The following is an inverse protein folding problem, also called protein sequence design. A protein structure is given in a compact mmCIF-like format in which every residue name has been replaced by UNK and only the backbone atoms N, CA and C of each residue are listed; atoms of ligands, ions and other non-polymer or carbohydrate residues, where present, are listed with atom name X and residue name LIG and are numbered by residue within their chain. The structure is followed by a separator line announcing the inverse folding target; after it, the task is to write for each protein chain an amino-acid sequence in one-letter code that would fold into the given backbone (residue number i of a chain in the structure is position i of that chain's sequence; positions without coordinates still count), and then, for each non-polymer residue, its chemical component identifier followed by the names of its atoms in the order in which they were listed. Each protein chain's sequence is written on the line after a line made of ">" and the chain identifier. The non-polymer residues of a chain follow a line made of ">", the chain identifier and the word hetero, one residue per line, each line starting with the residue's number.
data_IF_849816573017
#
_entry.id   IF_849816573017
#
_cell.length_a   1.000
_cell.length_b   1.000
_cell.length_c   1.000
_cell.angle_alpha   90.00
_cell.angle_beta   90.00
_cell.angle_gamma   90.00
#
_symmetry.space_group_name_H-M   'P 1'
#
loop_
_entity.id
_entity.type
_entity.pdbx_description
1 polymer ?
#
# COMPACT_ATOMS: atom_id res chain seq x y z
N UNK A 1 -1.75 -9.89 4.45
CA UNK A 1 -1.84 -10.36 6.04
C UNK A 1 -1.39 -11.38 6.61
N UNK A 2 -0.38 -11.66 6.38
CA UNK A 2 0.48 -12.99 6.66
C UNK A 2 1.77 -12.23 7.34
N UNK A 3 2.32 -11.06 6.57
CA UNK A 3 3.25 -10.26 7.14
C UNK A 3 3.36 -9.10 8.09
N UNK A 4 1.87 -9.00 8.16
CA UNK A 4 1.23 -7.93 9.88
C UNK A 4 1.63 -8.59 10.76
N UNK A 5 1.32 -10.26 11.01
CA UNK A 5 1.47 -11.30 11.86
C UNK A 5 2.90 -11.37 12.39
N UNK A 6 4.21 -11.22 11.70
CA UNK A 6 5.34 -10.92 12.14
C UNK A 6 5.75 -9.41 12.57
N UNK A 7 5.12 -8.33 12.32
CA UNK A 7 5.29 -7.02 12.79
C UNK A 7 5.70 -7.14 14.52
N UNK A 8 6.39 -6.57 15.06
CA UNK A 8 6.19 -6.35 16.61
C UNK A 8 5.54 -5.14 16.97
N UNK A 9 3.98 -5.83 16.88
CA UNK A 9 3.41 -4.85 17.37
C UNK A 9 3.22 -3.87 18.91
N UNK A 10 3.83 -4.84 19.81
CA UNK A 10 4.20 -4.10 21.06
C UNK A 10 5.11 -3.34 21.23
N UNK A 11 5.94 -3.60 20.04
CA UNK A 11 7.27 -2.44 19.96
C UNK A 11 7.12 -1.13 19.33
N UNK A 12 5.84 -1.31 18.27
CA UNK A 12 5.14 -0.51 17.74
C UNK A 12 3.88 -0.45 16.78
N UNK A 13 3.45 0.76 17.02
CA UNK A 13 1.52 0.09 16.98
C UNK A 13 1.19 0.09 15.68
N UNK A 14 0.66 -0.96 14.61
CA UNK A 14 0.22 -0.47 13.36
C UNK A 14 -1.12 -0.58 13.47
N UNK A 15 -1.45 0.57 12.27
CA UNK A 15 -2.70 0.56 11.26
C UNK A 15 -2.88 0.45 10.05
N UNK A 16 -3.62 0.19 9.19
CA UNK A 16 -3.83 -0.08 7.88
C UNK A 16 -4.98 0.68 7.14
N UNK A 17 -4.76 1.41 6.55
CA UNK A 17 -5.96 1.65 5.38
C UNK A 17 -6.48 0.88 4.95
N UNK A 18 -8.02 1.03 5.25
CA UNK A 18 -8.90 0.05 4.88
C UNK A 18 -10.34 0.94 4.22
N UNK A 19 -10.73 0.23 2.94
CA UNK A 19 -11.64 1.32 2.49
C UNK A 19 -13.46 0.83 2.97
N UNK A 20 -14.21 2.09 3.21
CA UNK A 20 -15.23 2.16 3.78
C UNK A 20 -16.36 0.89 3.15
N UNK A 21 -16.01 0.53 2.35
CA UNK A 21 -16.77 -0.98 1.55
C UNK A 21 -17.12 -1.95 2.51
N UNK A 22 -18.15 -2.64 2.13
CA UNK A 22 -18.65 -3.88 2.82
C UNK A 22 -17.17 -5.07 2.97
N UNK A 23 -16.80 -4.92 1.55
CA UNK A 23 -15.08 -5.85 1.76
C UNK A 23 -14.13 -5.65 2.75
N UNK A 24 -14.38 -3.72 3.15
CA UNK A 24 -13.19 -3.57 4.17
C UNK A 24 -13.47 -3.71 5.54
N UNK A 25 -15.29 -4.05 5.58
CA UNK A 25 -15.51 -4.50 7.50
C UNK A 25 -14.92 -6.05 7.52
N UNK A 26 -15.11 -6.43 6.34
CA UNK A 26 -14.27 -7.65 6.33
C UNK A 26 -12.69 -8.05 6.67
N UNK A 27 -11.87 -7.16 5.83
CA UNK A 27 -10.87 -6.53 6.47
C UNK A 27 -10.36 -6.27 7.75
N UNK A 28 -11.70 -4.98 8.14
CA UNK A 28 -11.43 -4.48 9.44
C UNK A 28 -11.36 -5.30 10.62
N UNK A 29 -12.47 -6.56 10.39
CA UNK A 29 -12.28 -7.94 11.20
C UNK A 29 -11.25 -8.67 11.71
N UNK A 30 -10.41 -8.56 10.39
CA UNK A 30 -9.65 -9.65 9.96
C UNK A 30 -8.26 -8.83 10.95
N UNK A 31 -7.96 -7.88 10.37
CA UNK A 31 -6.72 -6.74 11.07
C UNK A 31 -7.15 -6.95 12.87
N UNK A 32 -7.92 -6.67 13.28
CA UNK A 32 -8.71 -6.53 14.50
C UNK A 32 -8.15 -7.56 15.73
N UNK A 33 -8.65 -9.01 15.02
CA UNK A 33 -7.88 -10.51 15.30
C UNK A 33 -6.85 -10.15 15.34
N UNK A 34 -5.53 -9.75 14.25
CA UNK A 34 -4.42 -9.63 14.09
C UNK A 34 -3.57 -8.58 15.45
N UNK A 35 -4.53 -8.58 15.97
CA UNK A 35 -3.91 -6.63 17.31
C UNK A 35 -3.27 -5.79 16.33
N UNK A 36 -4.05 -5.69 14.67
CA UNK A 36 -3.84 -4.40 14.10
C UNK A 36 -5.35 -3.61 14.15
N UNK A 37 -4.97 -2.09 14.34
CA UNK A 37 -5.82 -1.34 14.01
C UNK A 37 -6.09 -0.64 12.50
N UNK A 38 -7.50 -0.14 12.45
CA UNK A 38 -7.60 0.36 11.24
C UNK A 38 -7.98 1.58 10.94
N UNK A 39 -7.69 2.43 10.01
CA UNK A 39 -8.15 3.81 9.59
C UNK A 39 -9.22 3.50 8.79
N UNK A 40 -10.42 3.73 8.49
CA UNK A 40 -11.69 3.81 7.61
C UNK A 40 -11.31 4.79 6.92
N UNK A 41 -10.73 4.67 5.42
CA UNK A 41 -11.41 6.37 4.75
C UNK A 41 -11.07 5.24 2.94
N UNK A 42 -11.30 5.97 2.14
CA UNK A 42 -11.44 5.79 0.69
C UNK A 42 -10.81 6.69 -0.27
N UNK A 43 -9.82 6.57 -1.53
CA UNK A 43 -9.49 7.65 -2.47
C UNK A 43 -10.23 8.19 -2.82
N UNK A 44 -10.21 9.28 -2.58
CA UNK A 44 -11.14 10.55 -2.98
C UNK A 44 -11.27 10.46 -4.43
N UNK A 45 -13.01 10.31 -4.91
CA UNK A 45 -13.31 10.63 -5.98
C UNK A 45 -13.68 12.16 -6.47
N UNK A 46 -12.54 12.81 -6.86
CA UNK A 46 -12.46 14.52 -7.01
C UNK A 46 -13.93 15.07 -7.03
N UNK A 47 -15.13 14.10 -7.76
CA UNK A 47 -16.24 14.79 -8.52
C UNK A 47 -17.13 14.03 -7.15
N UNK A 48 -17.13 13.70 -6.03
CA UNK A 48 -18.32 13.53 -4.72
C UNK A 48 -17.90 14.64 -3.37
N UNK A 49 -16.86 15.38 -3.95
CA UNK A 49 -16.16 16.49 -2.47
C UNK A 49 -17.50 16.72 -1.35
N UNK A 50 -18.87 17.12 -2.09
CA UNK A 50 -20.02 17.69 -1.47
C UNK A 50 -21.12 16.78 -0.89
N UNK A 51 -20.82 15.34 -0.75
CA UNK A 51 -21.39 14.42 0.06
C UNK A 51 -20.78 13.73 1.02
N UNK A 52 -19.44 13.52 1.30
CA UNK A 52 -18.71 12.39 1.99
C UNK A 52 -18.15 13.02 2.75
N UNK A 53 -18.68 13.63 4.04
CA UNK A 53 -18.00 14.11 4.98
C UNK A 53 -16.81 13.54 5.69
N UNK A 54 -17.11 12.28 5.63
CA UNK A 54 -15.99 11.46 6.09
C UNK A 54 -14.60 10.84 5.76
N UNK A 55 -14.67 10.87 4.43
CA UNK A 55 -13.69 10.50 3.59
C UNK A 55 -12.39 11.60 3.83
N UNK A 56 -12.98 13.12 4.36
CA UNK A 56 -11.83 14.36 4.87
C UNK A 56 -10.67 13.59 5.65
N UNK A 57 -11.61 13.19 6.61
CA UNK A 57 -10.66 12.78 8.56
C UNK A 57 -9.75 11.73 8.03
N UNK A 58 -9.57 10.70 7.44
CA UNK A 58 -8.65 9.72 7.03
C UNK A 58 -7.27 10.34 7.24
N UNK A 59 -7.13 11.05 6.31
CA UNK A 59 -6.02 11.66 6.07
C UNK A 59 -5.02 12.21 7.08
N UNK A 60 -5.42 12.87 7.74
CA UNK A 60 -5.48 13.62 8.86
C UNK A 60 -5.26 12.59 10.25
N UNK A 61 -5.93 11.75 10.24
CA UNK A 61 -6.09 10.61 11.45
C UNK A 61 -4.35 9.68 10.56
N UNK A 62 -3.76 9.62 9.80
CA UNK A 62 -2.80 9.15 9.30
C UNK A 62 -1.58 9.53 9.51
N UNK A 63 -1.42 11.24 9.20
CA UNK A 63 -0.54 11.90 9.56
C UNK A 63 -0.58 12.17 10.88
N UNK A 64 -1.11 12.15 11.96
CA UNK A 64 -1.21 12.11 12.91
C UNK A 64 -0.55 10.92 13.85
N UNK A 65 -1.27 9.69 13.52
CA UNK A 65 -0.86 8.71 13.91
C UNK A 65 0.90 8.28 13.48
N UNK A 66 1.32 8.65 12.22
CA UNK A 66 2.46 8.16 12.02
C UNK A 66 3.71 9.31 12.84
N UNK A 67 3.23 10.53 12.97
CA UNK A 67 3.84 11.93 13.64
C UNK A 67 3.88 11.16 15.46
N UNK A 68 3.15 10.51 15.54
CA UNK A 68 3.20 9.77 17.32
C UNK A 68 3.68 8.38 17.10
N UNK A 69 5.06 7.98 15.98
CA UNK A 69 5.51 6.87 16.20
C UNK A 69 4.62 5.69 15.47
N UNK A 70 3.34 5.77 15.30
CA UNK A 70 2.60 4.28 14.25
C UNK A 70 3.06 4.35 13.11
N UNK A 71 3.31 2.96 12.58
CA UNK A 71 3.74 2.61 11.04
C UNK A 71 2.14 2.34 10.33
N UNK A 72 1.89 3.05 9.20
CA UNK A 72 1.02 2.92 8.47
C UNK A 72 1.42 1.81 7.17
N UNK A 73 0.29 0.74 7.69
CA UNK A 73 0.03 0.01 6.43
C UNK A 73 -0.96 0.40 5.22
N UNK A 74 -0.14 0.39 3.81
CA UNK A 74 -0.72 1.26 2.91
C UNK A 74 -0.97 0.12 1.48
N UNK A 75 -1.94 -0.28 1.09
CA UNK A 75 -1.64 -0.64 -0.76
C UNK A 75 -1.61 0.49 -1.72
N UNK A 76 -0.55 1.02 -2.48
CA UNK A 76 -0.26 1.99 -2.57
C UNK A 76 -0.99 1.54 -3.90
N UNK A 77 -0.95 0.97 -5.05
CA UNK A 77 -1.97 1.15 -6.02
C UNK A 77 -3.53 1.35 -6.09
N UNK A 78 -4.18 1.33 -4.53
CA UNK A 78 -5.13 1.44 -4.04
C UNK A 78 -6.08 0.39 -4.62
N UNK A 79 -7.49 0.61 -4.84
CA UNK A 79 -8.75 -0.56 -4.66
C UNK A 79 -9.06 -0.17 -6.27
N UNK A 80 -8.35 1.10 -7.24
CA UNK A 80 -8.32 1.11 -8.83
C UNK A 80 -7.41 0.32 -9.17
N UNK A 81 -6.47 0.16 -8.87
CA UNK A 81 -5.65 0.19 -9.95
C UNK A 81 -5.03 1.00 -10.27
N UNK A 82 -3.95 1.05 -11.35
CA UNK A 82 -3.46 0.11 -12.07
C UNK A 82 -2.58 -0.95 -11.39
N UNK A 83 -2.47 -2.25 -11.39
CA UNK A 83 -1.67 -3.24 -10.88
C UNK A 83 -0.28 -2.70 -10.41
N UNK A 84 0.15 -3.06 -9.45
CA UNK A 84 1.54 -2.34 -8.99
C UNK A 84 1.83 -1.24 -9.50
N UNK A 85 1.02 0.02 -9.83
CA UNK A 85 1.24 1.04 -10.04
C UNK A 85 0.72 2.51 -8.72
N UNK A 86 1.88 2.89 -7.65
CA UNK A 86 1.58 3.50 -7.04
C UNK A 86 0.89 4.61 -7.07
N UNK A 87 -0.18 4.58 -6.05
CA UNK A 87 -0.72 6.18 -5.89
C UNK A 87 0.31 7.15 -5.12
N UNK A 88 -0.24 8.54 -4.78
CA UNK A 88 1.11 9.61 -4.86
C UNK A 88 0.59 9.56 -3.21
N UNK A 89 -0.63 8.86 -2.74
CA UNK A 89 -0.82 8.74 -1.11
C UNK A 89 -0.12 8.30 -0.04
N UNK A 90 0.60 7.30 -0.82
CA UNK A 90 2.00 7.31 0.82
C UNK A 90 3.20 8.01 0.07
N UNK A 91 3.61 8.75 -0.84
CA UNK A 91 4.63 9.34 -0.86
C UNK A 91 4.26 10.92 -0.35
N UNK A 92 3.20 11.33 -0.42
CA UNK A 92 2.42 12.36 0.12
C UNK A 92 2.74 12.52 1.70
N UNK A 93 2.28 11.32 2.61
CA UNK A 93 2.52 10.33 4.00
C UNK A 93 3.38 11.15 3.96
N UNK A 94 4.54 10.23 3.59
CA UNK A 94 6.16 10.06 3.61
C UNK A 94 6.82 12.15 4.14
N UNK A 95 6.09 12.75 3.38
CA UNK A 95 6.58 13.66 2.73
C UNK A 95 6.05 14.89 4.13
N UNK A 96 5.24 14.46 4.26
CA UNK A 96 4.01 15.30 5.45
C UNK A 96 4.13 15.10 7.02
N UNK A 97 5.19 13.63 7.17
CA UNK A 97 5.63 13.31 8.53
C UNK A 97 7.34 12.92 8.65
N UNK A 98 7.84 13.05 7.44
CA UNK A 98 8.81 12.85 7.75
C UNK A 98 9.64 11.46 7.32
N UNK A 99 8.54 10.75 7.48
CA UNK A 99 8.87 9.03 7.96
C UNK A 99 9.38 8.19 6.57
N UNK A 100 10.14 7.64 6.86
CA UNK A 100 10.67 6.59 5.96
C UNK A 100 9.58 5.17 5.09
N UNK A 101 9.56 5.02 4.13
CA UNK A 101 8.75 4.16 3.47
C UNK A 101 9.23 2.73 3.37
N UNK A 102 9.01 1.67 4.34
CA UNK A 102 9.54 0.30 4.67
C UNK A 102 8.68 -0.26 3.56
N UNK A 103 9.20 -1.09 2.48
CA UNK A 103 8.77 -1.76 1.51
C UNK A 103 8.75 -3.39 1.57
N UNK A 104 7.56 -3.60 1.27
CA UNK A 104 7.20 -5.25 1.53
C UNK A 104 6.51 -6.00 0.43
N UNK A 105 7.44 -6.80 -0.20
CA UNK A 105 6.60 -7.73 -1.23
C UNK A 105 6.86 -9.06 -0.42
N UNK A 106 5.91 -9.86 -1.20
CA UNK A 106 5.75 -11.21 -0.70
C UNK A 106 5.10 -12.00 -1.92
N UNK A 107 5.07 -13.78 -1.75
CA UNK A 107 5.05 -13.90 -2.43
C UNK A 107 4.41 -15.81 -1.69
N UNK A 108 3.90 -16.57 -2.62
CA UNK A 108 3.85 -18.23 -2.18
C UNK A 108 4.16 -19.15 -3.36
N UNK A 109 4.92 -20.36 -2.83
CA UNK A 109 4.89 -21.59 -4.23
C UNK A 109 3.64 -21.88 -4.50
N UNK A 110 2.91 -22.32 -3.87
CA UNK A 110 1.43 -22.86 -4.43
C UNK A 110 0.30 -22.09 -3.82
N UNK A 111 -0.16 -21.40 -4.78
CA UNK A 111 -0.99 -19.98 -5.07
C UNK A 111 -2.14 -20.39 -6.07
N UNK A 112 -2.97 -19.84 -6.14
CA UNK A 112 -4.16 -19.26 -7.06
C UNK A 112 -4.11 -18.01 -7.11
N UNK A 113 -3.96 -18.11 -8.60
CA UNK A 113 -3.67 -15.86 -8.82
C UNK A 113 -5.23 -15.88 -9.68
N UNK A 114 -6.10 -14.88 -9.44
CA UNK A 114 -7.05 -14.51 -9.67
C UNK A 114 -6.94 -14.23 -11.20
N UNK A 115 -8.25 -13.88 -12.17
CA UNK A 115 -7.90 -13.27 -13.10
C UNK A 115 -8.90 -11.69 -12.83
N UNK A 116 -8.55 -11.15 -11.86
CA UNK A 116 -8.91 -10.00 -11.46
C UNK A 116 -8.01 -8.68 -12.20
N UNK A 117 -8.26 -7.49 -12.04
CA UNK A 117 -7.36 -6.32 -12.24
C UNK A 117 -6.15 -6.13 -11.62
N UNK A 118 -6.23 -7.11 -10.08
CA UNK A 118 -4.91 -7.01 -8.95
C UNK A 118 -4.31 -8.11 -9.05
N UNK A 119 -4.79 -9.46 -9.85
CA UNK A 119 -4.15 -10.52 -9.90
C UNK A 119 -3.94 -10.83 -8.11
N UNK A 120 -4.95 -11.24 -7.52
CA UNK A 120 -5.55 -11.45 -5.82
C UNK A 120 -4.43 -12.57 -6.17
N UNK A 121 -3.58 -13.02 -5.21
CA UNK A 121 -2.71 -14.51 -4.81
C UNK A 121 -4.08 -15.27 -3.53
N UNK A 122 -4.63 -16.11 -3.68
CA UNK A 122 -4.35 -16.79 -2.97
C UNK A 122 -3.84 -18.23 -2.24
N UNK A 123 -3.16 -17.97 -1.63
CA UNK A 123 -2.16 -18.92 -0.87
C UNK A 123 -2.50 -20.24 -0.82
N UNK A 124 -2.06 -21.22 -1.40
CA UNK A 124 -2.60 -22.89 -0.56
C UNK A 124 -2.06 -23.42 0.63
N UNK A 125 -3.05 -23.91 1.07
CA UNK A 125 -2.38 -24.68 2.53
C UNK A 125 -1.21 -25.16 2.37
N UNK A 126 -0.27 -25.08 3.81
CA UNK A 126 1.30 -26.25 3.69
C UNK A 126 1.88 -25.37 2.70
N UNK A 127 1.88 -24.27 1.74
CA UNK A 127 2.60 -23.75 1.07
C UNK A 127 4.26 -22.42 2.10
N UNK A 128 4.96 -22.73 1.25
CA UNK A 128 5.98 -22.03 1.60
C UNK A 128 6.05 -20.67 1.16
N UNK A 129 6.22 -19.76 2.02
CA UNK A 129 5.95 -17.97 1.90
C UNK A 129 7.34 -17.60 1.69
N UNK A 130 7.19 -16.17 1.01
CA UNK A 130 8.76 -15.87 1.41
C UNK A 130 8.29 -13.89 1.19
N UNK A 131 8.52 -13.37 2.25
CA UNK A 131 8.26 -11.91 2.51
C UNK A 131 10.31 -11.38 2.24
N UNK A 132 9.33 -10.43 1.82
CA UNK A 132 11.07 -9.59 1.18
C UNK A 132 10.57 -8.17 1.80
N UNK A 133 11.99 -7.53 2.64
CA UNK A 133 12.03 -6.40 3.03
C UNK A 133 12.70 -5.41 2.56
N UNK A 134 12.71 -4.57 1.28
CA UNK A 134 13.20 -3.62 0.95
C UNK A 134 13.90 -2.84 1.46
N UNK A 135 14.55 -2.07 0.55
CA UNK A 135 15.56 -0.86 1.36
C UNK A 135 14.41 -0.03 1.99
N UNK A 136 13.88 0.94 3.29
CA UNK A 136 13.81 1.83 3.16
C UNK A 136 13.60 3.11 2.21
N UNK A 137 12.31 3.56 1.72
CA UNK A 137 12.39 4.85 1.01
C UNK A 137 12.45 6.24 2.03
N UNK A 138 13.29 6.69 1.31
CA UNK A 138 13.52 8.31 2.59
C UNK A 138 12.68 9.04 1.22
N UNK A 139 12.02 10.16 1.99
CA UNK A 139 11.34 11.12 0.96
C UNK A 139 12.18 11.95 0.84
N UNK A 140 12.01 12.02 -0.83
CA UNK A 140 12.55 13.34 -1.08
C UNK A 140 12.38 14.55 -1.07
N UNK A 141 14.03 15.44 -0.79
CA UNK A 141 13.52 16.54 -0.74
C UNK A 141 14.03 17.32 -1.53
N UNK A 142 13.57 18.71 -1.81
CA UNK A 142 12.93 19.62 -2.51
C UNK A 142 12.48 20.50 -2.61
N UNK A 143 12.28 21.90 -3.31
CA UNK A 143 12.05 23.04 -3.53
C UNK A 143 10.10 22.38 -3.83
N UNK A 144 10.43 21.86 -4.73
CA UNK A 144 8.68 21.93 -5.34
C UNK A 144 8.42 20.56 -4.95
N UNK A 145 6.78 20.55 -4.04
CA UNK A 145 6.70 19.90 -3.45
C UNK A 145 5.78 18.63 -4.00
N UNK A 146 5.64 18.93 -5.24
CA UNK A 146 4.61 18.43 -6.23
C UNK A 146 5.77 17.29 -7.00
N UNK A 147 7.27 17.54 -7.58
CA UNK A 147 8.42 17.05 -8.07
C UNK A 147 8.75 16.00 -6.86
N UNK A 148 8.78 16.67 -5.38
CA UNK A 148 9.18 15.42 -4.53
C UNK A 148 8.25 14.40 -4.57
N UNK A 149 6.66 14.60 -4.52
CA UNK A 149 5.69 13.58 -4.41
C UNK A 149 6.10 12.36 -5.39
N UNK A 150 6.21 12.77 -6.30
CA UNK A 150 6.68 12.34 -7.60
C UNK A 150 7.70 11.07 -7.81
N UNK A 151 8.64 11.74 -7.45
CA UNK A 151 9.78 11.06 -7.16
C UNK A 151 10.07 10.50 -6.22
N UNK A 152 9.52 10.57 -4.71
CA UNK A 152 9.25 9.60 -4.17
C UNK A 152 8.08 8.77 -4.32
N UNK A 153 7.17 8.80 -5.09
CA UNK A 153 6.24 7.99 -5.71
C UNK A 153 7.06 6.68 -6.56
N UNK A 154 7.80 7.30 -7.51
CA UNK A 154 8.21 6.69 -8.86
C UNK A 154 9.60 6.03 -7.78
N UNK A 155 9.72 5.86 -6.54
CA UNK A 155 10.83 5.11 -6.00
C UNK A 155 10.26 3.98 -5.01
N UNK A 156 8.92 4.16 -4.61
CA UNK A 156 8.31 3.28 -4.04
C UNK A 156 7.94 2.37 -5.06
N UNK A 157 7.24 2.89 -6.27
CA UNK A 157 6.74 2.07 -7.17
C UNK A 157 7.31 1.04 -7.34
N UNK A 158 8.73 1.48 -7.96
CA UNK A 158 10.13 0.83 -7.92
C UNK A 158 10.67 -0.65 -7.67
N UNK A 159 10.75 0.08 -6.54
CA UNK A 159 11.24 -0.81 -4.64
C UNK A 159 10.36 -1.93 -5.08
N UNK A 160 8.84 -1.42 -4.66
CA UNK A 160 8.16 -2.68 -4.70
C UNK A 160 7.53 -3.40 -6.02
N UNK A 161 7.86 -3.15 -7.16
CA UNK A 161 8.02 -4.00 -8.20
C UNK A 161 9.18 -4.84 -7.86
N UNK A 162 10.00 -4.54 -7.69
CA UNK A 162 11.43 -5.23 -7.39
C UNK A 162 11.34 -6.35 -6.14
N UNK A 163 10.73 -5.85 -4.92
CA UNK A 163 10.75 -6.73 -4.06
C UNK A 163 9.60 -8.01 -4.27
N UNK A 164 8.35 -7.76 -4.84
CA UNK A 164 7.66 -8.45 -5.23
C UNK A 164 7.76 -9.25 -6.67
N UNK A 165 8.99 -8.92 -7.65
CA UNK A 165 9.94 -10.25 -8.37
C UNK A 165 10.61 -10.94 -7.55
N UNK A 166 11.44 -10.49 -6.61
CA UNK A 166 12.27 -11.27 -5.84
C UNK A 166 11.60 -12.21 -5.08
N UNK A 167 10.10 -11.96 -4.71
CA UNK A 167 9.69 -12.99 -3.86
C UNK A 167 9.60 -14.09 -4.37
N UNK A 168 8.47 -13.78 -5.48
CA UNK A 168 8.04 -14.78 -7.02
C UNK A 168 9.37 -15.76 -7.31
N UNK A 169 10.61 -15.02 -7.64
CA UNK A 169 11.75 -15.79 -7.76
C UNK A 169 12.30 -16.53 -6.45
N UNK A 170 11.87 -16.12 -5.41
CA UNK A 170 12.38 -17.06 -4.15
C UNK A 170 11.42 -17.74 -3.47
N UNK A 171 10.30 -17.98 -4.47
CA UNK A 171 9.34 -18.97 -4.55
C UNK A 171 9.50 -20.08 -5.61
N UNK A 172 10.07 -19.43 -6.80
CA UNK A 172 9.98 -20.66 -8.33
C UNK A 172 8.87 -20.28 -8.64
N UNK A 173 8.28 -19.35 -8.93
CA UNK A 173 6.80 -18.94 -9.76
C UNK A 173 7.08 -17.90 -10.52
N UNK A 174 6.43 -17.90 -11.50
CA UNK A 174 6.47 -16.29 -12.25
C UNK A 174 6.22 -15.10 -11.78
N UNK A 175 6.87 -14.10 -12.46
CA UNK A 175 6.30 -12.74 -11.63
C UNK A 175 5.20 -12.33 -11.99
N UNK A 176 4.27 -11.53 -11.18
CA UNK A 176 3.36 -10.87 -11.65
C UNK A 176 3.27 -9.33 -12.73
N UNK A 177 3.71 -9.58 -13.50
CA UNK A 177 3.72 -8.18 -14.48
C UNK A 177 2.84 -6.90 -13.82
N UNK A 178 3.53 -5.76 -13.82
CA UNK A 178 2.95 -4.43 -13.60
C UNK A 178 2.14 -3.88 -15.09
N UNK A 179 1.04 -3.65 -14.41
CA UNK A 179 -0.01 -2.84 -15.22
C UNK A 179 1.02 -1.82 -16.21
N UNK A 180 0.11 -1.93 -17.35
CA UNK A 180 1.32 -0.50 -18.33
C UNK A 180 0.85 0.43 -17.38
N UNK A 181 1.73 1.50 -17.78
CA UNK A 181 1.98 2.65 -17.35
C UNK A 181 0.84 3.84 -17.88
N UNK A 182 -0.32 4.54 -17.09
CA UNK A 182 -0.97 4.96 -17.50
C UNK A 182 -0.49 5.89 -18.56
N UNK A 183 -1.18 6.12 -19.66
CA UNK A 183 -0.67 7.09 -20.66
C UNK A 183 -0.59 8.36 -20.51
N UNK A 184 -0.42 9.82 -20.72
CA UNK A 184 -0.71 11.10 -20.35
C UNK A 184 -1.72 10.97 -20.45
N UNK A 185 -1.95 11.66 -19.01
CA UNK A 185 -3.82 12.27 -18.98
C UNK A 185 -3.91 12.88 -20.10
N UNK A 186 -5.31 13.36 -20.51
CA UNK A 186 -5.31 14.49 -21.72
C UNK A 186 -5.22 15.57 -20.86
N UNK A 187 -3.70 16.30 -21.79
CA UNK A 187 -3.56 17.65 -20.81
C UNK A 187 -5.03 18.59 -21.11
N UNK A 188 -5.36 18.95 -19.61
CA UNK A 188 -6.10 19.61 -19.71
C UNK A 188 -6.50 20.76 -20.52
N UNK A 189 -7.36 21.03 -21.65
CA UNK A 189 -7.98 22.65 -22.57
C UNK A 189 -8.64 23.47 -21.42
#
# INVERSE_FOLDING_TARGET
>A
MGAISTWPVPLQPVKVLVSRSSHGDLITRTADMLGVGTIRGSSRNRKKLEKDKGGAEAYPQMVSFVKSGGCMGLTPDGPRGPRYRAAPGAARLALDTGANVLIMGWSTRWRIVFRSWDRVILPLPFSKGVIVWGEPVEPASGSDEAEAIEQTRRTIEDRLVAANAQADAACGVRPIEPAPAPGPGPRGA
#
